data_IF_795352332842
#
_entry.id   IF_795352332842
#
_cell.length_a   1.000
_cell.length_b   1.000
_cell.length_c   1.000
_cell.angle_alpha   90.00
_cell.angle_beta   90.00
_cell.angle_gamma   90.00
#
_symmetry.space_group_name_H-M   'P 1'
#
loop_
_entity.id
_entity.type
_entity.pdbx_description
1 polymer ?
#
# COMPACT_ATOMS: atom_id res chain seq x y z
N UNK A 1 -14.60 -8.44 7.35
CA UNK A 1 -13.41 -8.06 6.59
C UNK A 1 -13.68 -6.26 6.35
N UNK A 2 -12.61 -5.50 7.24
CA UNK A 2 -12.42 -4.66 7.51
C UNK A 2 -11.33 -3.67 6.98
N UNK A 3 -10.79 -2.47 6.75
CA UNK A 3 -9.82 -1.73 6.35
C UNK A 3 -9.92 -0.25 6.87
N UNK A 4 -8.27 0.07 6.57
CA UNK A 4 -8.27 1.30 6.80
C UNK A 4 -9.05 2.43 6.52
N UNK A 5 -10.05 3.29 7.16
CA UNK A 5 -11.05 4.08 6.75
C UNK A 5 -10.01 5.29 5.73
N UNK A 6 -10.59 5.73 4.66
CA UNK A 6 -10.60 6.23 3.41
C UNK A 6 -9.02 5.48 2.89
N UNK A 7 -8.66 4.28 2.73
CA UNK A 7 -7.93 3.61 1.99
C UNK A 7 -8.53 3.37 0.60
N UNK A 8 -7.37 3.70 -0.48
CA UNK A 8 -8.16 3.35 -1.55
C UNK A 8 -7.50 1.70 -1.95
N UNK A 9 -8.49 1.45 -2.80
CA UNK A 9 -8.00 -0.82 -2.76
C UNK A 9 -7.89 -0.57 -4.46
N UNK A 10 -5.99 -0.94 -4.53
CA UNK A 10 -6.09 -1.46 -6.10
C UNK A 10 -5.48 -2.61 -5.12
N UNK A 11 -5.34 -3.71 -6.06
CA UNK A 11 -4.86 -5.15 -5.98
C UNK A 11 -3.36 -4.95 -6.34
N UNK A 12 -2.45 -6.28 -5.98
CA UNK A 12 -1.20 -6.26 -6.61
C UNK A 12 -0.83 -6.39 -8.53
N UNK A 13 -1.74 -7.23 -8.76
CA UNK A 13 -1.68 -7.03 -9.61
C UNK A 13 -2.42 -5.95 -10.84
N UNK A 14 -3.22 -5.14 -10.60
CA UNK A 14 -3.68 -4.13 -11.13
C UNK A 14 -2.94 -2.50 -10.93
N UNK A 15 -2.08 -3.20 -9.66
CA UNK A 15 -0.83 -1.75 -9.30
C UNK A 15 -0.54 -1.45 -10.73
N UNK A 16 0.19 -2.07 -11.30
CA UNK A 16 0.64 -1.42 -12.45
C UNK A 16 0.61 -0.59 -13.36
N UNK A 17 -0.70 -1.24 -14.23
CA UNK A 17 -1.72 -0.27 -15.15
C UNK A 17 -2.69 0.90 -14.54
N UNK A 18 -2.59 0.47 -12.96
CA UNK A 18 -3.65 1.89 -12.66
C UNK A 18 -2.34 2.62 -11.83
N UNK A 19 -1.14 3.24 -11.89
CA UNK A 19 -0.12 3.68 -11.11
C UNK A 19 -0.85 5.23 -11.14
N UNK A 20 -0.90 5.87 -12.57
CA UNK A 20 -1.25 6.58 -13.55
C UNK A 20 -2.71 7.27 -12.44
N UNK A 21 -3.54 6.49 -11.77
CA UNK A 21 -4.51 7.11 -10.94
C UNK A 21 -4.00 7.64 -9.01
N UNK A 22 -2.53 7.00 -9.17
CA UNK A 22 -1.92 7.61 -8.13
C UNK A 22 -1.15 8.95 -8.01
N UNK A 23 -1.26 9.83 -6.45
CA UNK A 23 -0.73 10.87 -6.04
C UNK A 23 0.68 11.11 -6.06
N UNK A 24 1.47 11.77 -6.85
CA UNK A 24 2.64 12.33 -6.92
C UNK A 24 2.81 13.28 -6.55
N UNK A 25 2.43 14.16 -5.45
CA UNK A 25 2.38 15.04 -5.15
C UNK A 25 2.60 14.81 -3.19
N UNK A 26 2.18 13.52 -2.71
CA UNK A 26 2.63 12.78 -1.06
C UNK A 26 2.97 11.48 -1.55
N UNK A 27 3.47 11.38 -0.18
CA UNK A 27 3.81 9.80 0.19
C UNK A 27 2.54 8.77 0.30
N UNK A 28 2.77 7.66 -0.20
CA UNK A 28 1.73 6.97 -0.92
C UNK A 28 2.13 5.89 0.72
N UNK A 29 1.23 5.47 1.55
CA UNK A 29 1.74 4.12 2.53
C UNK A 29 0.79 2.95 1.95
N UNK A 30 1.59 2.16 1.43
CA UNK A 30 0.86 0.65 1.40
C UNK A 30 0.94 -0.25 2.42
N UNK A 31 -0.45 -1.03 2.17
CA UNK A 31 -0.48 -2.51 3.35
C UNK A 31 -0.93 -3.28 3.00
N UNK A 32 -1.08 -4.63 3.33
CA UNK A 32 -2.19 -5.71 3.28
C UNK A 32 -2.22 -6.21 4.24
N UNK A 33 -2.59 -7.67 4.50
CA UNK A 33 -2.80 -8.26 5.64
C UNK A 33 -2.02 -8.63 6.70
N UNK A 34 -0.70 -8.70 6.30
CA UNK A 34 0.04 -9.44 6.98
C UNK A 34 1.63 -8.72 6.38
N UNK A 35 1.78 -7.87 5.42
CA UNK A 35 3.56 -6.80 5.12
C UNK A 35 3.54 -6.88 3.65
N UNK A 36 3.43 -8.69 3.45
CA UNK A 36 4.11 -8.88 2.35
C UNK A 36 4.07 -8.80 0.52
N UNK A 37 2.50 -8.68 0.20
CA UNK A 37 1.84 -7.81 -1.01
C UNK A 37 1.80 -6.65 -0.98
N UNK A 38 2.23 -6.08 -0.12
CA UNK A 38 2.59 -4.29 0.35
C UNK A 38 4.11 -4.21 0.22
N UNK A 39 4.85 -4.72 0.24
CA UNK A 39 6.10 -4.58 0.24
C UNK A 39 6.57 -4.66 -1.50
N UNK A 40 5.96 -6.00 -1.93
CA UNK A 40 6.10 -5.52 -3.35
C UNK A 40 5.47 -4.42 -4.04
N UNK A 41 4.62 -4.04 -3.83
CA UNK A 41 3.78 -2.75 -4.14
C UNK A 41 4.57 -1.65 -3.77
N UNK A 42 5.00 -1.46 -2.56
CA UNK A 42 5.64 -0.66 -2.34
C UNK A 42 7.26 -0.06 -3.19
N UNK A 43 7.90 -1.13 -3.31
CA UNK A 43 9.14 -1.87 -4.54
C UNK A 43 8.74 -1.08 -5.45
N UNK A 44 8.11 -1.74 -6.39
CA UNK A 44 7.33 -1.09 -7.30
C UNK A 44 7.16 0.30 -7.49
N UNK A 45 6.01 0.62 -6.54
CA UNK A 45 5.96 2.39 -6.61
C UNK A 45 7.44 2.92 -6.40
N UNK A 46 8.44 2.66 -5.94
CA UNK A 46 9.47 3.37 -5.43
C UNK A 46 10.22 3.46 -6.79
N UNK A 47 10.44 2.09 -7.52
CA UNK A 47 10.79 1.94 -8.94
C UNK A 47 10.58 2.68 -9.58
N UNK A 48 9.44 3.63 -9.64
CA UNK A 48 8.61 4.28 -10.46
C UNK A 48 8.05 5.58 -10.17
N UNK A 49 9.41 6.48 -9.18
CA UNK A 49 9.68 7.27 -8.42
C UNK A 49 8.82 8.19 -7.64
N UNK A 50 7.61 6.88 -6.78
CA UNK A 50 6.76 7.52 -5.76
C UNK A 50 7.30 7.66 -4.32
N UNK A 51 7.19 8.35 -3.65
CA UNK A 51 7.69 8.72 -2.46
C UNK A 51 6.97 7.48 -1.53
N UNK A 52 7.01 6.34 -0.84
CA UNK A 52 6.72 5.24 -0.45
C UNK A 52 7.25 4.71 1.01
N UNK A 53 5.95 4.90 2.12
CA UNK A 53 6.35 3.90 2.60
C UNK A 53 5.40 2.59 3.06
N UNK A 54 5.89 1.67 3.28
CA UNK A 54 5.08 0.13 3.52
C UNK A 54 4.93 -0.09 5.46
N UNK A 55 3.13 -0.49 5.35
CA UNK A 55 3.09 -0.69 6.97
C UNK A 55 3.77 -2.26 7.19
N UNK A 56 4.66 -2.07 7.39
CA UNK A 56 5.16 -3.62 8.40
C UNK A 56 4.32 -3.68 9.47
N UNK A 57 4.34 -5.55 9.31
CA UNK A 57 3.10 -6.36 10.00
C UNK A 57 1.79 -5.97 9.60
N UNK A 58 1.26 -5.47 8.26
CA UNK A 58 0.54 -5.04 8.03
C UNK A 58 -0.88 -4.55 8.44
N UNK A 59 -2.03 -5.16 8.15
CA UNK A 59 -3.64 -4.70 8.84
C UNK A 59 -3.58 -5.26 9.74
N UNK A 60 -2.77 -6.46 10.09
CA UNK A 60 -2.83 -7.30 11.07
C UNK A 60 -2.49 -6.92 12.64
N UNK A 61 -1.21 -5.87 12.54
CA UNK A 61 -0.32 -5.05 13.42
C UNK A 61 -1.45 -3.71 13.62
N UNK A 62 -1.97 -3.48 13.19
CA UNK A 62 -3.05 -2.38 13.99
C UNK A 62 -4.63 -2.58 14.70
N UNK A 63 -4.72 -4.51 14.13
CA UNK A 63 -5.80 -4.87 15.04
C UNK A 63 -5.31 -5.44 16.12
N UNK A 64 -4.05 -6.00 16.63
CA UNK A 64 -3.41 -6.07 17.67
C UNK A 64 -3.18 -5.10 18.34
N UNK A 65 -3.17 -4.00 18.21
CA UNK A 65 -3.00 -2.52 19.04
C UNK A 65 -4.13 -1.62 18.96
N UNK A 66 -5.24 -2.40 19.28
CA UNK A 66 -6.64 -1.61 19.18
C UNK A 66 -7.12 -2.63 20.18
#
# INVERSE_FOLDING_TARGET
ADHIPGAVNISLNELRPRMSELPRDREICTYCLVGQRSYYAARALAQHGFRVRNLSGGFKSLLLKR
#
